data_IF_773225010658
#
_entry.id   IF_773225010658
#
_cell.length_a   1.000
_cell.length_b   1.000
_cell.length_c   1.000
_cell.angle_alpha   90.00
_cell.angle_beta   90.00
_cell.angle_gamma   90.00
#
_symmetry.space_group_name_H-M   'P 1'
#
loop_
_entity.id
_entity.type
_entity.pdbx_description
1 polymer ?
#
# COMPACT_ATOMS: atom_id res chain seq x y z
N UNK A 1 -6.82 14.56 11.33
CA UNK A 1 -5.73 13.85 11.37
C UNK A 1 -6.32 12.35 10.67
N UNK A 2 -6.34 11.79 9.34
CA UNK A 2 -6.50 10.87 9.13
C UNK A 2 -5.92 9.62 9.32
N UNK A 3 -6.74 8.73 10.41
CA UNK A 3 -5.69 7.60 10.83
C UNK A 3 -5.84 6.52 9.43
N UNK A 4 -5.43 6.21 8.33
CA UNK A 4 -5.03 5.12 7.13
C UNK A 4 -4.88 3.84 8.34
N UNK A 5 -5.60 3.40 9.16
CA UNK A 5 -5.37 1.85 9.74
C UNK A 5 -5.62 0.96 8.29
N UNK A 6 -3.79 0.82 7.90
CA UNK A 6 -4.36 -0.43 6.81
C UNK A 6 -4.52 -1.73 7.97
N UNK A 7 -5.62 -1.96 7.28
CA UNK A 7 -6.25 -3.36 7.86
C UNK A 7 -4.51 -4.24 7.71
N UNK A 8 -4.07 -4.46 8.72
CA UNK A 8 -2.73 -5.13 8.71
C UNK A 8 -3.10 -6.41 8.49
N UNK A 9 -3.93 -6.50 8.95
CA UNK A 9 -4.58 -7.93 9.12
C UNK A 9 -4.38 -9.38 7.51
N UNK A 10 -4.51 -8.80 6.25
CA UNK A 10 -4.30 -9.13 4.80
C UNK A 10 -2.56 -9.33 4.75
N UNK A 11 -1.79 -8.55 5.48
CA UNK A 11 -0.54 -8.02 4.77
C UNK A 11 0.24 -8.45 6.17
N UNK A 12 -0.52 -9.04 7.30
CA UNK A 12 -0.11 -9.62 8.55
C UNK A 12 -0.92 -11.24 8.31
N UNK A 13 -1.47 -11.33 7.39
CA UNK A 13 -1.85 -13.12 7.05
C UNK A 13 -0.46 -13.27 5.65
N UNK A 14 -0.21 -12.46 4.91
CA UNK A 14 0.56 -12.81 3.43
C UNK A 14 2.09 -13.14 4.86
N UNK A 15 1.96 -12.49 5.93
CA UNK A 15 3.23 -12.65 6.35
C UNK A 15 3.27 -13.91 7.35
N UNK A 16 2.40 -13.97 8.04
CA UNK A 16 1.31 -15.18 8.94
C UNK A 16 1.82 -16.91 8.59
N UNK A 17 1.21 -16.69 6.42
CA UNK A 17 1.84 -17.66 5.84
C UNK A 17 3.22 -18.70 5.54
N UNK A 18 4.41 -17.17 5.99
CA UNK A 18 5.61 -17.68 5.81
C UNK A 18 5.91 -18.40 7.43
N UNK A 19 5.60 -19.23 7.36
CA UNK A 19 6.74 -20.33 8.20
C UNK A 19 7.56 -20.95 7.79
N UNK A 20 8.56 -20.55 7.54
CA UNK A 20 9.96 -21.05 7.46
C UNK A 20 11.16 -20.26 6.88
N UNK A 21 11.53 -18.90 8.01
CA UNK A 21 12.61 -18.22 8.08
C UNK A 21 13.47 -17.24 6.51
N UNK A 22 12.57 -17.02 5.84
CA UNK A 22 12.83 -15.75 4.42
C UNK A 22 12.13 -14.84 4.82
N UNK A 23 12.18 -13.20 5.15
CA UNK A 23 11.13 -11.79 4.87
C UNK A 23 10.73 -12.24 3.25
N UNK A 24 9.28 -12.44 3.42
CA UNK A 24 8.67 -12.20 2.03
C UNK A 24 8.48 -10.48 2.01
N UNK A 25 9.73 -9.77 1.67
CA UNK A 25 9.74 -8.73 0.85
C UNK A 25 8.54 -8.31 -0.22
N UNK A 26 7.22 -7.66 -0.08
CA UNK A 26 6.56 -7.79 -0.74
C UNK A 26 6.97 -6.62 -1.82
N UNK A 27 7.07 -6.54 -3.04
CA UNK A 27 7.57 -5.79 -4.27
C UNK A 27 6.39 -4.85 -4.50
N UNK A 28 5.16 -5.32 -3.83
CA UNK A 28 4.31 -4.01 -4.09
C UNK A 28 4.14 -3.15 -4.08
N UNK A 29 3.58 -1.90 -4.26
CA UNK A 29 3.92 -0.43 -3.86
C UNK A 29 2.23 0.04 -3.88
N UNK A 30 2.21 1.18 -3.06
CA UNK A 30 0.97 1.96 -2.60
C UNK A 30 1.36 3.41 -3.18
N UNK A 31 0.45 4.07 -4.56
CA UNK A 31 0.51 5.01 -4.66
C UNK A 31 -0.66 5.82 -4.26
N UNK A 32 -0.05 6.97 -4.25
CA UNK A 32 -1.08 8.36 -4.24
C UNK A 32 -1.36 9.15 -5.25
N UNK A 33 -2.10 9.44 -6.19
CA UNK A 33 -2.40 10.29 -7.22
C UNK A 33 -3.01 11.83 -6.61
N UNK A 34 -2.15 12.84 -6.51
CA UNK A 34 -2.66 14.52 -6.11
C UNK A 34 -4.01 14.69 -7.33
N UNK A 35 -3.56 14.21 -8.49
CA UNK A 35 -4.63 14.64 -9.27
C UNK A 35 -6.19 14.09 -9.05
N UNK A 36 -6.30 12.87 -8.57
CA UNK A 36 -7.44 12.43 -8.02
C UNK A 36 -8.14 12.22 -6.51
N UNK A 37 -6.97 12.28 -5.71
CA UNK A 37 -7.50 11.69 -4.50
C UNK A 37 -7.09 10.35 -4.29
N UNK A 38 -6.98 9.82 -5.88
CA UNK A 38 -6.75 8.02 -5.54
C UNK A 38 -5.44 7.88 -4.90
N UNK A 39 -5.85 6.56 -4.10
CA UNK A 39 -4.68 5.52 -3.49
C UNK A 39 -5.21 3.99 -4.14
N UNK A 40 -3.63 3.78 -5.60
CA UNK A 40 -3.82 2.53 -6.07
C UNK A 40 -2.99 1.72 -5.84
N UNK A 41 -3.55 0.56 -5.45
CA UNK A 41 -2.30 -1.13 -4.95
C UNK A 41 -1.93 -1.84 -6.10
N UNK A 42 -0.65 -1.25 -6.15
CA UNK A 42 0.17 -1.85 -7.53
C UNK A 42 0.93 -3.39 -6.92
N UNK A 43 0.21 -4.49 -7.89
CA UNK A 43 0.82 -5.64 -7.10
C UNK A 43 2.14 -5.94 -7.77
N UNK A 44 2.24 -5.69 -9.06
CA UNK A 44 3.03 -6.21 -9.84
C UNK A 44 4.37 -4.96 -9.78
N UNK A 45 4.80 -4.20 -8.62
CA UNK A 45 5.75 -3.53 -8.17
C UNK A 45 6.30 -2.36 -8.83
N UNK A 46 6.93 -2.91 -9.48
CA UNK A 46 7.88 -2.09 -10.43
C UNK A 46 7.55 -2.44 -11.92
N UNK A 47 6.91 -3.36 -12.50
CA UNK A 47 5.88 -3.70 -13.62
C UNK A 47 4.99 -2.47 -13.75
N UNK A 48 4.44 -2.17 -15.17
CA UNK A 48 3.42 -1.24 -15.34
C UNK A 48 2.35 -2.56 -15.19
N UNK A 49 1.42 -2.02 -14.78
CA UNK A 49 0.23 -2.48 -14.76
C UNK A 49 -0.24 -2.82 -13.13
N UNK A 50 -1.53 -3.45 -12.74
CA UNK A 50 -1.81 -3.32 -11.20
C UNK A 50 -2.14 -4.94 -10.79
N UNK A 51 -1.47 -5.76 -11.41
CA UNK A 51 -1.87 -7.23 -11.63
C UNK A 51 -3.15 -7.66 -10.79
N UNK A 52 -3.64 -8.10 -10.09
CA UNK A 52 -5.17 -8.09 -9.29
C UNK A 52 -5.19 -7.14 -8.56
N UNK A 53 -4.59 -6.46 -8.38
CA UNK A 53 -4.60 -4.51 -7.89
C UNK A 53 -5.69 -3.69 -8.36
N UNK A 54 -5.39 -2.29 -7.95
CA UNK A 54 -6.40 -1.23 -8.32
C UNK A 54 -6.54 -0.15 -7.81
N UNK A 55 -7.25 0.48 -8.05
CA UNK A 55 -8.15 1.65 -7.00
C UNK A 55 -8.43 1.28 -5.45
N UNK A 56 -8.00 1.48 -4.48
CA UNK A 56 -8.06 1.08 -3.11
C UNK A 56 -9.28 1.75 -2.53
N UNK A 57 -8.81 3.55 -2.84
CA UNK A 57 -9.53 4.14 -1.59
C UNK A 57 -9.41 5.57 -2.67
N UNK A 58 -10.31 6.78 -2.00
CA UNK A 58 -10.26 8.05 -2.56
C UNK A 58 -9.87 8.84 -1.59
N UNK A 59 -8.89 9.51 -1.32
CA UNK A 59 -9.07 10.45 -0.07
C UNK A 59 -8.64 12.08 -0.59
N UNK A 60 -9.63 12.88 0.60
CA UNK A 60 -9.20 13.97 0.73
C UNK A 60 -7.94 14.67 0.22
N UNK A 61 -7.83 15.83 -0.86
CA UNK A 61 -6.43 16.14 -0.78
C UNK A 61 -5.25 16.09 0.21
N UNK A 62 -4.31 15.32 0.17
CA UNK A 62 -3.29 14.93 0.76
C UNK A 62 -2.02 15.51 0.61
N UNK A 63 -1.15 16.60 1.82
CA UNK A 63 0.12 17.40 1.49
C UNK A 63 0.60 16.52 2.11
N UNK A 64 2.27 17.20 1.71
CA UNK A 64 3.51 16.31 2.24
C UNK A 64 3.35 16.20 3.82
N UNK A 65 2.88 16.87 4.52
CA UNK A 65 2.42 17.23 6.21
C UNK A 65 1.74 16.01 6.85
N UNK A 66 0.61 15.41 5.45
CA UNK A 66 0.00 14.25 6.06
C UNK A 66 0.56 12.89 5.81
N UNK A 67 1.79 12.70 5.52
CA UNK A 67 2.91 11.88 5.48
C UNK A 67 3.80 11.46 6.16
N UNK A 68 3.72 10.41 7.08
CA UNK A 68 5.59 10.04 8.44
C UNK A 68 6.16 9.26 7.44
N UNK A 69 7.48 9.57 7.31
CA UNK A 69 8.49 8.78 7.19
C UNK A 69 8.73 8.11 8.78
N UNK A 70 8.22 6.76 8.50
CA UNK A 70 9.04 5.45 9.77
C UNK A 70 10.24 4.64 8.95
N UNK A 71 11.27 4.85 10.01
CA UNK A 71 12.61 4.24 9.68
C UNK A 71 12.93 2.94 9.95
#
# INVERSE_FOLDING_TARGET
>A
MIKIQLLITEFDNMMRYAVANTPYVSLAKIVYSLTSGSLFYNQDGATAGFGTGGEFAVLDPLTANDFVIIA
#
